data_IF_083111825521
#
_entry.id   IF_083111825521
#
_cell.length_a   1.000
_cell.length_b   1.000
_cell.length_c   1.000
_cell.angle_alpha   90.00
_cell.angle_beta   90.00
_cell.angle_gamma   90.00
#
_symmetry.space_group_name_H-M   'P 1'
#
loop_
_entity.id
_entity.type
_entity.pdbx_description
1 polymer ?
#
# COMPACT_ATOMS: atom_id res chain seq x y z
N UNK A 1 6.47 12.43 -5.62
CA UNK A 1 5.10 11.86 -5.04
C UNK A 1 5.16 9.92 -5.22
N UNK A 2 5.41 9.41 -3.89
CA UNK A 2 5.39 8.10 -3.11
C UNK A 2 4.36 7.21 -3.77
N UNK A 3 4.74 5.99 -3.66
CA UNK A 3 3.74 5.02 -3.99
C UNK A 3 2.39 5.16 -3.33
N UNK A 4 2.39 5.37 -2.31
CA UNK A 4 1.38 5.61 -1.37
C UNK A 4 0.51 6.51 -1.75
N UNK A 5 1.17 8.00 -1.72
CA UNK A 5 0.34 9.27 -2.67
C UNK A 5 -0.21 8.73 -4.27
N UNK A 6 0.20 7.96 -4.81
CA UNK A 6 0.00 8.13 -5.89
C UNK A 6 -1.38 6.72 -6.29
N UNK A 7 -1.24 6.07 -5.18
CA UNK A 7 -2.40 5.46 -4.66
C UNK A 7 -3.61 6.01 -4.36
N UNK A 8 -3.42 6.67 -3.47
CA UNK A 8 -4.33 7.73 -3.27
C UNK A 8 -5.01 8.87 -4.07
N UNK A 9 -4.47 9.12 -4.80
CA UNK A 9 -4.33 9.92 -5.86
C UNK A 9 -5.60 8.98 -6.95
N UNK A 10 -5.17 7.97 -7.43
CA UNK A 10 -5.52 6.65 -8.34
C UNK A 10 -7.37 6.46 -7.62
N UNK A 11 -7.12 6.06 -6.42
CA UNK A 11 -8.41 5.77 -5.85
C UNK A 11 -9.31 6.54 -5.41
N UNK A 12 -8.71 7.83 -5.56
CA UNK A 12 -9.64 9.21 -5.41
C UNK A 12 -10.70 9.78 -6.60
N UNK A 13 -9.53 9.57 -7.79
CA UNK A 13 -10.14 9.71 -8.81
C UNK A 13 -10.91 8.47 -9.52
N UNK A 14 -10.95 7.65 -8.81
CA UNK A 14 -11.76 6.15 -9.40
C UNK A 14 -13.15 6.57 -8.27
N UNK A 15 -13.43 7.75 -7.44
CA UNK A 15 -14.73 8.00 -6.90
C UNK A 15 -14.17 6.76 -5.29
N UNK A 16 -13.10 6.01 -4.58
CA UNK A 16 -13.39 5.79 -3.49
C UNK A 16 -12.70 6.93 -2.78
N UNK A 17 -13.51 6.69 -1.31
CA UNK A 17 -13.37 7.47 -0.20
C UNK A 17 -11.86 6.77 0.58
N UNK A 18 -10.79 7.29 0.57
CA UNK A 18 -10.08 6.95 0.92
C UNK A 18 -8.64 7.28 2.28
N UNK A 19 -8.19 6.76 3.02
CA UNK A 19 -7.26 7.00 3.96
C UNK A 19 -5.60 6.24 4.71
N UNK A 20 -4.79 7.10 4.73
CA UNK A 20 -3.89 6.11 4.73
C UNK A 20 -3.80 6.02 6.20
N UNK A 21 -3.17 4.35 7.05
CA UNK A 21 -3.45 3.89 8.11
C UNK A 21 -2.01 3.13 8.48
N UNK A 22 -1.03 3.32 7.55
CA UNK A 22 1.28 3.81 8.12
C UNK A 22 0.86 4.69 8.84
N UNK A 23 1.52 4.64 9.85
CA UNK A 23 2.25 5.33 10.49
C UNK A 23 3.27 4.89 11.69
N UNK A 24 4.49 6.03 11.39
CA UNK A 24 5.46 6.26 12.22
C UNK A 24 5.17 6.08 13.72
N UNK A 25 5.11 4.68 14.77
CA UNK A 25 5.28 4.82 16.27
C UNK A 25 6.36 5.24 16.36
N UNK A 26 6.91 6.16 17.26
CA UNK A 26 8.33 6.78 17.98
C UNK A 26 8.55 5.40 19.36
N UNK A 27 9.66 5.05 19.08
CA UNK A 27 9.94 4.74 20.56
C UNK A 27 10.54 5.63 21.64
N UNK A 28 10.06 5.73 22.74
CA UNK A 28 10.60 6.81 23.63
C UNK A 28 9.90 8.19 23.95
N UNK A 29 10.55 9.04 24.48
CA UNK A 29 10.21 10.31 24.51
C UNK A 29 11.40 10.74 23.64
N UNK A 30 10.58 12.19 23.10
CA UNK A 30 11.60 13.10 22.17
C UNK A 30 12.76 13.48 23.24
N UNK A 31 14.00 12.88 22.38
CA UNK A 31 15.41 13.53 23.20
C UNK A 31 16.02 14.71 22.10
N UNK A 32 15.93 15.59 22.57
CA UNK A 32 16.29 17.01 21.79
C UNK A 32 17.54 16.76 21.62
N UNK A 33 18.58 15.90 22.29
CA UNK A 33 20.20 15.83 21.79
C UNK A 33 20.44 14.55 20.79
N UNK A 34 18.88 13.87 20.30
CA UNK A 34 19.28 12.89 19.37
C UNK A 34 18.34 13.59 18.22
N UNK A 35 19.21 13.51 17.18
CA UNK A 35 18.92 13.93 15.55
C UNK A 35 18.01 13.07 14.48
N UNK A 36 17.77 11.75 15.38
CA UNK A 36 16.92 10.94 15.08
C UNK A 36 16.35 10.24 16.35
N UNK A 37 15.21 10.29 16.33
CA UNK A 37 14.25 8.95 17.14
C UNK A 37 14.09 7.55 17.14
N UNK A 38 14.55 7.07 17.40
CA UNK A 38 14.00 5.34 17.19
C UNK A 38 12.95 5.24 17.19
N UNK A 39 12.29 4.04 15.92
CA UNK A 39 10.65 3.70 16.33
C UNK A 39 10.42 3.09 15.11
N UNK A 40 9.30 2.47 14.70
CA UNK A 40 8.89 1.51 13.64
C UNK A 40 7.68 2.15 12.83
N UNK A 41 7.75 2.20 11.69
CA UNK A 41 6.56 1.89 10.74
C UNK A 41 5.59 0.70 10.96
N UNK A 42 4.19 1.07 11.37
CA UNK A 42 3.33 0.06 11.43
C UNK A 42 1.81 0.55 10.54
N UNK A 43 1.77 -0.49 9.69
CA UNK A 43 0.73 -0.23 9.10
C UNK A 43 -0.70 -1.36 9.57
N UNK A 44 -1.69 -0.80 8.94
CA UNK A 44 -3.08 -1.83 9.76
C UNK A 44 -3.12 -3.65 9.50
N UNK A 45 -2.73 -3.99 10.50
CA UNK A 45 -2.82 -5.62 10.53
C UNK A 45 -0.92 -6.03 10.26
N UNK A 46 -0.11 -4.95 9.69
CA UNK A 46 1.22 -5.59 9.13
C UNK A 46 0.41 -5.63 7.91
N UNK A 47 -0.22 -5.59 7.52
CA UNK A 47 -0.78 -5.57 5.38
C UNK A 47 -1.10 -4.83 4.83
N UNK A 48 -1.91 -3.36 5.53
CA UNK A 48 -2.13 -2.74 4.89
C UNK A 48 -1.97 -1.03 4.97
N UNK A 49 -1.22 -0.82 4.01
CA UNK A 49 -0.49 1.06 4.53
C UNK A 49 -1.77 1.70 3.76
N UNK A 50 -3.29 1.60 3.42
CA UNK A 50 -4.35 2.24 2.54
C UNK A 50 -5.58 1.34 2.76
N UNK A 51 -6.55 2.17 3.61
CA UNK A 51 -8.11 1.55 3.23
C UNK A 51 -8.68 2.75 2.38
N UNK A 52 -9.46 1.82 1.46
CA UNK A 52 -10.50 2.38 0.69
C UNK A 52 -11.76 2.42 0.69
N UNK A 53 -12.77 2.69 0.99
CA UNK A 53 -14.39 2.70 1.03
C UNK A 53 -14.74 3.38 -0.21
N UNK A 54 -15.86 1.79 -1.04
CA UNK A 54 -17.12 2.48 -1.75
C UNK A 54 -18.09 2.06 -1.19
N UNK A 55 -19.78 2.15 -1.49
CA UNK A 55 -20.98 2.61 -1.24
C UNK A 55 -21.52 0.91 -1.02
N UNK A 56 -20.14 -0.41 -1.46
CA UNK A 56 -20.50 -1.58 -1.85
C UNK A 56 -19.17 -2.31 -1.61
N UNK A 57 -17.98 -1.99 -1.57
CA UNK A 57 -16.82 -2.73 -0.83
C UNK A 57 -15.89 -1.96 -0.41
N UNK A 58 -15.13 -2.69 0.91
CA UNK A 58 -13.61 -1.96 1.24
C UNK A 58 -12.44 -2.78 0.94
N UNK A 59 -11.47 -1.87 0.29
CA UNK A 59 -10.65 -2.43 -0.01
C UNK A 59 -9.23 -1.70 0.84
N UNK A 60 -8.65 -2.76 1.33
CA UNK A 60 -6.90 -3.06 1.95
C UNK A 60 -5.92 -2.53 0.98
N UNK A 61 -5.37 -1.65 0.58
CA UNK A 61 -4.10 -1.67 0.12
C UNK A 61 -2.61 -1.47 0.43
N UNK A 62 -1.76 -2.46 0.16
CA UNK A 62 -0.49 -2.53 0.03
C UNK A 62 0.40 -1.41 -0.78
N UNK A 63 0.96 -0.62 -0.96
CA UNK A 63 1.60 0.05 -1.77
C UNK A 63 2.83 0.03 -1.78
N UNK A 64 3.81 -0.23 -2.86
CA UNK A 64 5.11 -0.59 -3.35
C UNK A 64 5.51 0.60 -4.61
N UNK A 65 7.09 0.40 -4.43
CA UNK A 65 8.02 0.43 -5.32
C UNK A 65 7.29 -1.04 -6.41
N UNK A 66 7.49 -0.67 -7.71
CA UNK A 66 7.38 -2.01 -8.77
C UNK A 66 8.61 -3.50 -8.21
N UNK A 67 9.53 -2.79 -7.87
CA UNK A 67 11.03 -3.83 -7.82
C UNK A 67 10.70 -4.37 -5.77
N UNK A 68 9.34 -3.94 -5.46
CA UNK A 68 9.20 -4.55 -3.93
C UNK A 68 7.66 -5.38 -4.03
N UNK A 69 7.63 -5.28 -5.42
CA UNK A 69 6.42 -6.34 -5.30
C UNK A 69 6.31 -7.70 -4.60
N UNK A 70 7.17 -8.70 -4.78
CA UNK A 70 7.70 -10.20 -5.03
C UNK A 70 7.47 -10.15 -3.23
N UNK A 71 8.43 -9.13 -2.58
CA UNK A 71 8.74 -9.37 -1.39
C UNK A 71 7.12 -8.91 -0.58
N UNK A 72 6.17 -7.93 -1.13
CA UNK A 72 5.13 -7.68 -0.54
C UNK A 72 4.17 -8.52 -0.86
N UNK A 73 4.06 -9.67 -1.71
CA UNK A 73 3.06 -10.34 -2.58
C UNK A 73 3.21 -11.85 -1.45
N UNK A 74 4.79 -12.05 -1.30
CA UNK A 74 5.25 -13.05 -0.41
C UNK A 74 4.60 -13.00 1.52
N UNK A 75 4.88 -11.60 1.58
CA UNK A 75 4.35 -10.78 2.73
C UNK A 75 2.94 -11.25 2.81
N UNK A 76 1.88 -10.46 2.26
CA UNK A 76 0.58 -11.40 1.83
C UNK A 76 0.31 -12.77 2.01
N UNK A 77 0.99 -13.19 0.94
CA UNK A 77 0.55 -14.68 0.84
C UNK A 77 0.84 -16.28 1.88
N UNK A 78 1.91 -15.41 2.54
CA UNK A 78 3.01 -16.35 3.30
C UNK A 78 3.40 -16.01 4.83
N UNK A 79 3.80 -14.91 5.18
CA UNK A 79 4.22 -14.35 6.25
C UNK A 79 3.04 -13.71 6.89
N UNK A 80 2.13 -13.21 6.26
CA UNK A 80 0.63 -12.72 6.68
C UNK A 80 -0.51 -13.28 6.20
N UNK A 81 -0.66 -14.27 6.04
CA UNK A 81 -1.49 -15.20 5.34
C UNK A 81 -3.15 -15.28 6.29
N UNK A 82 -2.70 -15.45 7.65
CA UNK A 82 -3.73 -15.75 8.78
C UNK A 82 -4.67 -14.11 8.65
N UNK A 83 -3.89 -12.82 8.86
CA UNK A 83 -4.40 -11.71 8.93
C UNK A 83 -5.05 -10.99 7.30
N UNK A 84 -4.11 -11.88 6.27
CA UNK A 84 -4.80 -11.78 4.61
C UNK A 84 -6.29 -12.24 4.59
N UNK A 85 -6.34 -13.52 5.12
CA UNK A 85 -7.80 -14.03 4.69
C UNK A 85 -8.74 -14.34 5.96
N UNK A 86 -8.06 -13.10 7.15
CA UNK A 86 -9.09 -12.84 8.08
C UNK A 86 -9.42 -11.17 7.57
N UNK A 87 -8.97 -10.47 6.51
CA UNK A 87 -9.14 -9.97 6.20
C UNK A 87 -10.43 -9.60 4.94
N UNK A 88 -10.14 -10.39 4.07
CA UNK A 88 -10.86 -11.06 2.89
C UNK A 88 -11.95 -12.27 3.08
N UNK A 89 -12.10 -12.97 4.08
CA UNK A 89 -12.99 -13.91 4.74
C UNK A 89 -14.33 -12.59 4.85
N UNK A 90 -14.56 -11.40 4.71
CA UNK A 90 -15.56 -11.03 4.73
C UNK A 90 -16.04 -10.25 2.72
N UNK A 91 -17.32 -11.07 2.12
CA UNK A 91 -17.41 -10.89 0.91
C UNK A 91 -17.65 -9.70 0.06
N UNK A 92 -17.55 -8.56 1.11
CA UNK A 92 -17.32 -7.21 0.60
C UNK A 92 -16.00 -6.57 0.86
N UNK A 93 -14.82 -7.36 1.19
CA UNK A 93 -13.61 -6.80 1.51
C UNK A 93 -12.57 -7.38 0.77
N UNK A 94 -11.69 -6.81 0.01
CA UNK A 94 -10.49 -7.43 -0.75
C UNK A 94 -9.13 -6.59 -0.37
N UNK A 95 -8.00 -7.20 -0.73
CA UNK A 95 -7.07 -6.75 0.00
C UNK A 95 -6.10 -6.93 -1.69
N UNK A 96 -5.26 -5.94 -2.10
CA UNK A 96 -4.57 -5.36 -3.30
C UNK A 96 -3.06 -4.91 -2.88
N UNK A 97 -2.19 -5.35 -3.84
CA UNK A 97 -0.95 -4.37 -4.10
C UNK A 97 -0.88 -3.98 -4.88
N UNK A 98 -0.68 -2.50 -4.56
CA UNK A 98 -0.42 -0.89 -5.82
C UNK A 98 1.25 -1.07 -5.80
N UNK A 99 1.97 -2.10 -6.49
CA UNK A 99 3.30 -1.72 -7.23
C UNK A 99 3.57 -1.06 -7.92
N UNK A 100 4.23 0.31 -8.15
CA UNK A 100 4.38 1.38 -8.59
C UNK A 100 5.49 1.54 -9.81
N UNK A 101 5.60 1.28 -10.91
CA UNK A 101 6.38 1.54 -11.90
C UNK A 101 6.66 2.82 -13.24
N UNK A 102 8.12 3.31 -13.61
CA UNK A 102 7.64 3.91 -14.46
C UNK A 102 8.21 2.89 -15.85
N UNK A 103 6.96 3.18 -16.45
CA UNK A 103 7.24 2.65 -17.89
C UNK A 103 6.97 3.52 -19.37
N UNK A 104 7.96 2.96 -20.33
CA UNK A 104 7.92 3.76 -21.58
C UNK A 104 6.26 4.15 -21.87
N UNK A 105 5.99 4.87 -22.69
CA UNK A 105 4.58 5.10 -23.31
C UNK A 105 4.28 4.78 -24.38
N UNK A 106 5.49 4.83 -25.12
CA UNK A 106 5.53 4.00 -26.41
C UNK A 106 6.93 3.03 -26.30
N UNK A 107 7.01 2.02 -27.64
CA UNK A 107 8.12 1.84 -27.49
C UNK A 107 9.14 2.02 -28.22
N UNK A 108 10.23 2.21 -27.94
CA UNK A 108 11.24 3.14 -28.71
C UNK A 108 11.56 4.66 -28.23
N UNK A 109 10.16 5.11 -27.48
CA UNK A 109 10.29 6.79 -27.33
C UNK A 109 11.15 6.80 -25.91
N UNK A 110 11.04 8.51 -25.44
CA UNK A 110 11.64 8.64 -24.48
C UNK A 110 10.78 8.56 -23.43
N UNK A 111 9.25 8.90 -23.69
CA UNK A 111 8.66 9.59 -22.40
C UNK A 111 8.05 8.64 -21.72
N UNK A 112 8.33 9.00 -20.25
CA UNK A 112 7.99 7.64 -19.41
C UNK A 112 6.72 8.15 -18.58
N UNK A 113 5.89 7.15 -18.59
CA UNK A 113 4.48 7.55 -17.21
C UNK A 113 4.75 6.71 -16.23
N UNK A 114 4.37 6.63 -15.24
CA UNK A 114 3.96 6.16 -13.83
C UNK A 114 2.81 5.26 -14.32
N UNK A 115 2.84 3.71 -13.67
CA UNK A 115 1.83 2.74 -14.21
C UNK A 115 1.74 1.93 -12.83
N UNK A 116 0.48 1.64 -12.20
CA UNK A 116 0.74 0.68 -11.31
C UNK A 116 0.54 -1.03 -11.53
N UNK A 117 1.45 -1.81 -11.17
CA UNK A 117 0.94 -2.88 -11.48
C UNK A 117 -0.20 -3.15 -10.14
N UNK A 118 -1.42 -3.72 -10.25
CA UNK A 118 -2.77 -3.81 -9.48
C UNK A 118 -2.68 -5.27 -9.53
N UNK A 119 -2.33 -6.19 -8.64
CA UNK A 119 -2.71 -7.54 -7.93
C UNK A 119 -3.50 -7.97 -7.10
N UNK A 120 -5.09 -8.87 -6.54
CA UNK A 120 -5.38 -8.88 -6.04
C UNK A 120 -4.81 -10.24 -5.10
N UNK A 121 -5.20 -9.43 -3.97
CA UNK A 121 -4.59 -11.59 -3.30
C UNK A 121 -5.91 -12.23 -2.41
N UNK A 122 -5.93 -13.17 -2.66
CA UNK A 122 -7.24 -14.20 -2.40
C UNK A 122 -6.31 -15.51 -1.23
#
# INVERSE_FOLDING_TARGET
MTPTQRTLALLKKDGMKCGIVEKWIQFGPKDPRRKFMPGMRKDFLDIIDIIAVSDTETWGIQCCAGSGFAAHWRKLTVDKVEESQGWVACPNRRLFIYAWRKLLVKRGGKAMRWTPRIEEVV
#
